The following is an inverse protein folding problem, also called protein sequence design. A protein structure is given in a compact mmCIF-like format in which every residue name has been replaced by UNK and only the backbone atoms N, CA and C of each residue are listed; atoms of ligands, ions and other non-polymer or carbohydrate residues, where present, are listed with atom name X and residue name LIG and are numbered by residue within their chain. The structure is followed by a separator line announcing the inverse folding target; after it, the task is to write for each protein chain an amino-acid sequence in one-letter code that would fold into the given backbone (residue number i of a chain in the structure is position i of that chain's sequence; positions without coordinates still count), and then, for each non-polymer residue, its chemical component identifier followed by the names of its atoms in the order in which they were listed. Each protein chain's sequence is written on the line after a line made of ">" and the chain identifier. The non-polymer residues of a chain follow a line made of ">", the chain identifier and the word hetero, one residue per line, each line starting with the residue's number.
data_IF_778103754461
#
_entry.id   IF_778103754461
#
_cell.length_a   1.000
_cell.length_b   1.000
_cell.length_c   1.000
_cell.angle_alpha   90.00
_cell.angle_beta   90.00
_cell.angle_gamma   90.00
#
_symmetry.space_group_name_H-M   'P 1'
#
loop_
_entity.id
_entity.type
_entity.pdbx_description
1 polymer ?
#
# COMPACT_ATOMS: atom_id res chain seq x y z
N UNK A 1 -3.33 21.21 -9.55
CA UNK A 1 -2.69 22.77 -8.80
C UNK A 1 -2.55 21.48 -7.34
N UNK A 2 -0.75 22.12 -7.67
CA UNK A 2 0.21 21.16 -6.15
C UNK A 2 0.00 22.16 -5.14
N UNK A 3 -0.10 21.38 -3.84
CA UNK A 3 -0.12 21.68 -2.64
C UNK A 3 1.09 22.58 -2.17
N UNK A 4 1.60 23.73 -1.20
CA UNK A 4 3.26 24.11 -1.41
C UNK A 4 3.47 22.84 -0.62
N UNK A 5 4.64 22.17 -0.91
CA UNK A 5 4.89 20.71 -0.42
C UNK A 5 5.65 21.14 0.90
N UNK A 6 5.76 22.47 1.33
CA UNK A 6 6.70 22.15 2.29
C UNK A 6 6.10 23.05 3.63
N UNK A 7 5.29 23.24 3.76
CA UNK A 7 4.23 24.33 4.98
C UNK A 7 3.55 22.88 6.03
N UNK A 8 3.46 22.03 5.61
CA UNK A 8 2.53 20.89 6.45
C UNK A 8 3.60 19.74 6.75
N UNK A 9 3.05 18.94 7.77
CA UNK A 9 3.19 17.45 7.72
C UNK A 9 2.25 17.31 8.35
N UNK A 10 1.88 15.35 7.91
CA UNK A 10 0.30 14.36 7.89
C UNK A 10 0.71 13.39 8.67
N UNK A 11 0.14 13.12 9.39
CA UNK A 11 0.32 11.50 9.88
C UNK A 11 -1.31 10.60 10.41
N UNK A 12 -1.11 9.05 10.12
CA UNK A 12 -2.16 8.62 10.30
C UNK A 12 -2.10 7.71 11.31
N UNK A 13 -3.25 8.14 12.49
CA UNK A 13 -2.95 6.79 13.58
C UNK A 13 -3.35 5.80 13.28
N UNK A 14 -2.72 5.24 14.23
CA UNK A 14 -2.47 3.27 13.81
C UNK A 14 -2.99 2.74 15.05
N UNK A 15 -3.38 1.57 14.94
CA UNK A 15 -4.25 0.92 15.83
C UNK A 15 -3.34 0.37 17.12
N UNK A 16 -2.25 0.53 17.45
CA UNK A 16 -1.32 0.15 17.94
C UNK A 16 -0.93 1.40 18.69
N UNK A 17 -1.54 2.82 18.28
CA UNK A 17 -1.50 4.24 19.14
C UNK A 17 0.38 5.15 18.20
N UNK A 18 0.66 4.25 17.36
CA UNK A 18 1.67 4.79 16.50
C UNK A 18 1.09 5.98 15.25
N UNK A 19 2.27 6.53 14.78
CA UNK A 19 1.47 7.32 13.49
C UNK A 19 2.55 7.35 12.39
N UNK A 20 2.22 6.48 11.57
CA UNK A 20 1.99 6.36 10.11
C UNK A 20 2.64 7.43 9.52
N UNK A 21 3.92 8.31 8.91
CA UNK A 21 3.82 9.48 8.20
C UNK A 21 3.12 9.36 6.74
N UNK A 22 2.00 10.24 6.30
CA UNK A 22 1.14 10.63 5.00
C UNK A 22 1.82 11.20 3.85
N UNK A 23 2.02 10.73 2.96
CA UNK A 23 2.79 12.44 1.50
C UNK A 23 1.55 12.77 1.55
N UNK A 24 1.97 14.13 1.38
CA UNK A 24 0.56 15.59 1.13
C UNK A 24 -0.08 15.14 0.11
N UNK A 25 0.47 14.05 -1.22
CA UNK A 25 -0.38 14.22 -2.55
C UNK A 25 -1.48 12.45 -2.28
N UNK A 26 -1.05 12.03 -0.95
CA UNK A 26 -1.83 11.03 -0.37
C UNK A 26 -3.36 11.70 0.15
N UNK A 27 -2.79 12.43 0.69
CA UNK A 27 -3.53 12.81 2.04
C UNK A 27 -4.95 12.68 1.78
N UNK A 28 -5.73 13.13 1.12
CA UNK A 28 -7.15 13.33 0.70
C UNK A 28 -7.32 11.85 0.46
N UNK A 29 -7.06 10.55 0.26
CA UNK A 29 -7.07 9.14 0.06
C UNK A 29 -7.23 8.72 1.67
N UNK A 30 -6.71 9.43 2.76
CA UNK A 30 -6.45 8.93 4.26
C UNK A 30 -7.70 9.30 4.78
N UNK A 31 -9.06 10.51 4.66
CA UNK A 31 -9.17 10.71 4.75
C UNK A 31 -10.79 9.72 4.92
N UNK A 32 -11.02 9.41 5.72
CA UNK A 32 -12.40 7.80 5.48
C UNK A 32 -12.72 8.08 7.18
N UNK A 33 -13.85 7.60 7.32
CA UNK A 33 -14.60 7.41 8.92
C UNK A 33 -14.32 6.75 9.67
N UNK A 34 -12.99 6.02 9.56
CA UNK A 34 -12.86 4.94 10.75
C UNK A 34 -11.51 5.61 10.97
N UNK A 35 -10.81 6.19 10.15
CA UNK A 35 -9.40 6.94 11.10
C UNK A 35 -9.63 8.22 11.38
N UNK A 36 -8.00 8.04 11.89
CA UNK A 36 -7.58 9.44 12.63
C UNK A 36 -6.46 10.13 11.89
N UNK A 37 -6.84 11.54 11.33
CA UNK A 37 -5.48 12.17 10.59
C UNK A 37 -4.97 13.15 11.28
N UNK A 38 -3.41 13.67 11.43
CA UNK A 38 -3.57 14.28 12.20
C UNK A 38 -2.24 15.01 11.31
N UNK A 39 -2.67 17.10 11.02
CA UNK A 39 -1.58 17.68 10.43
C UNK A 39 -1.23 18.58 10.92
N UNK A 40 0.03 18.83 10.98
CA UNK A 40 0.83 20.26 11.52
C UNK A 40 1.13 21.06 10.56
N UNK A 41 0.58 22.38 10.87
CA UNK A 41 1.22 23.50 10.47
C UNK A 41 2.13 24.20 10.61
N UNK A 42 3.61 24.34 9.95
CA UNK A 42 4.84 24.71 10.61
C UNK A 42 4.64 26.56 10.54
N UNK A 43 3.93 27.38 9.44
CA UNK A 43 3.70 28.56 9.90
C UNK A 43 2.86 28.88 10.81
N UNK A 44 1.79 28.03 10.96
CA UNK A 44 1.33 28.84 12.35
C UNK A 44 1.64 28.00 13.55
N UNK A 45 2.33 26.98 13.33
CA UNK A 45 2.77 26.18 14.90
C UNK A 45 1.27 25.08 15.27
N UNK A 46 0.14 25.14 14.60
CA UNK A 46 -0.75 24.40 14.86
C UNK A 46 -0.90 23.03 14.61
N UNK A 47 -1.32 22.28 15.45
CA UNK A 47 -1.77 20.50 15.67
C UNK A 47 -3.46 20.59 15.15
N UNK A 48 -3.93 20.16 13.99
CA UNK A 48 -5.25 19.70 13.80
C UNK A 48 -5.27 18.08 13.64
N UNK A 49 -6.20 17.27 14.84
CA UNK A 49 -6.36 16.35 14.50
C UNK A 49 -7.87 15.85 13.95
N UNK A 50 -8.34 15.47 12.87
CA UNK A 50 -9.53 14.83 12.11
C UNK A 50 -9.63 13.98 12.64
N UNK A 51 -11.25 13.78 13.08
CA UNK A 51 -11.46 12.28 13.62
C UNK A 51 -12.76 12.26 12.86
N UNK A 52 -12.38 11.09 11.96
CA UNK A 52 -13.78 10.60 11.32
C UNK A 52 -14.93 10.18 12.53
N UNK A 53 -16.14 10.01 11.48
CA UNK A 53 -17.24 9.79 12.45
C UNK A 53 -17.50 8.56 12.90
N UNK A 54 -17.06 7.52 12.24
CA UNK A 54 -17.27 5.75 12.78
C UNK A 54 -15.61 5.73 13.80
N UNK A 55 -14.69 6.57 14.04
CA UNK A 55 -13.49 6.20 14.47
C UNK A 55 -13.43 4.73 15.86
N UNK A 56 -13.59 3.91 15.79
CA UNK A 56 -13.20 2.85 16.66
C UNK A 56 -12.82 3.37 17.79
N UNK A 57 -13.16 2.97 19.58
CA UNK A 57 -13.11 3.64 20.42
C UNK A 57 -11.40 3.26 20.84
N UNK A 58 -10.86 2.00 20.67
CA UNK A 58 -9.66 2.16 20.89
C UNK A 58 -8.92 2.77 19.96
N UNK A 59 -9.20 3.34 18.90
CA UNK A 59 -8.51 4.18 18.50
C UNK A 59 -7.87 5.83 18.72
N UNK A 60 -9.16 6.31 19.19
CA UNK A 60 -10.01 7.47 19.99
C UNK A 60 -9.04 7.76 21.34
N UNK A 61 -9.13 6.64 21.97
CA UNK A 61 -7.77 6.19 22.93
C UNK A 61 -6.59 6.70 23.21
N UNK A 62 -5.98 6.65 21.94
CA UNK A 62 -4.97 7.16 21.33
C UNK A 62 -4.69 8.29 20.91
N UNK A 63 -5.99 9.14 21.16
CA UNK A 63 -5.72 10.64 20.47
C UNK A 63 -4.99 11.47 21.51
N UNK A 64 -4.78 11.39 22.88
CA UNK A 64 -3.51 12.38 23.39
C UNK A 64 -2.31 11.94 23.36
N UNK A 65 -2.11 10.82 23.13
CA UNK A 65 -0.52 11.03 22.74
C UNK A 65 -0.01 11.21 21.30
N UNK A 66 -0.99 11.81 20.44
CA UNK A 66 -0.68 11.98 19.31
C UNK A 66 0.18 13.18 19.15
N UNK A 67 -0.08 14.11 20.04
CA UNK A 67 0.97 15.21 20.38
C UNK A 67 2.70 14.90 20.31
N UNK A 68 2.79 14.26 21.42
CA UNK A 68 4.02 13.76 22.26
C UNK A 68 4.80 12.77 21.00
N UNK A 69 4.26 11.71 20.38
CA UNK A 69 4.70 11.45 19.30
C UNK A 69 5.06 12.20 18.07
N UNK A 70 4.60 13.40 17.21
CA UNK A 70 4.67 14.26 16.31
C UNK A 70 5.96 14.90 17.17
N UNK A 71 6.10 15.67 18.31
CA UNK A 71 7.24 16.11 19.08
C UNK A 71 8.60 15.16 18.78
N UNK A 72 8.22 14.06 18.90
CA UNK A 72 9.53 13.29 19.56
C UNK A 72 9.79 12.55 18.10
N UNK A 73 8.99 12.70 16.74
CA UNK A 73 9.88 11.97 15.77
C UNK A 73 9.88 13.51 14.81
N UNK A 74 10.09 14.46 15.11
CA UNK A 74 10.22 16.17 14.81
C UNK A 74 10.66 16.78 16.45
N UNK A 75 11.77 16.47 16.30
CA UNK A 75 12.18 17.61 17.65
C UNK A 75 11.98 19.03 17.64
N UNK A 76 12.32 19.61 16.11
CA UNK A 76 11.82 21.12 15.69
C UNK A 76 10.73 21.46 15.55
N UNK A 77 9.78 20.28 15.88
CA UNK A 77 8.62 21.40 15.83
C UNK A 77 7.91 21.46 17.43
N UNK A 78 7.00 23.09 17.51
CA UNK A 78 6.80 23.24 18.31
C UNK A 78 5.16 23.67 18.21
N UNK A 79 4.39 23.15 18.85
CA UNK A 79 2.79 22.94 18.88
C UNK A 79 2.39 23.91 20.04
N UNK A 80 2.06 25.48 19.33
CA UNK A 80 1.71 26.32 19.94
C UNK A 80 -0.22 25.88 20.48
N UNK A 81 -0.62 25.18 19.44
CA UNK A 81 -2.22 25.06 19.50
C UNK A 81 -2.56 23.71 19.34
N UNK A 82 -3.26 22.99 19.57
CA UNK A 82 -4.20 21.73 19.43
C UNK A 82 -5.42 21.93 18.89
N UNK A 83 -6.14 21.27 17.74
CA UNK A 83 -7.62 21.30 17.63
C UNK A 83 -7.85 19.89 17.30
N UNK A 84 -9.29 19.21 17.54
CA UNK A 84 -9.52 17.79 17.65
C UNK A 84 -10.83 18.38 16.57
N UNK A 85 -11.24 18.24 15.66
CA UNK A 85 -11.84 17.96 14.31
C UNK A 85 -13.01 16.73 14.27
N UNK A 86 -14.14 16.49 14.73
CA UNK A 86 -14.70 15.50 14.39
C UNK A 86 -15.79 15.40 12.99
N UNK A 87 -15.82 14.37 12.41
CA UNK A 87 -16.55 14.17 11.25
C UNK A 87 -16.39 15.65 10.10
N UNK A 88 -17.65 15.62 9.73
CA UNK A 88 -18.10 16.66 8.15
C UNK A 88 -18.58 17.90 9.31
N UNK A 89 -18.11 19.02 9.80
CA UNK A 89 -18.72 19.98 10.82
C UNK A 89 -18.43 21.43 9.89
N UNK A 90 -18.62 22.49 10.39
CA UNK A 90 -18.16 23.65 9.80
C UNK A 90 -16.60 24.00 10.15
N UNK A 91 -16.02 23.56 11.07
CA UNK A 91 -14.72 23.44 11.45
C UNK A 91 -13.71 22.68 10.42
N UNK A 92 -14.74 21.21 9.53
CA UNK A 92 -14.06 20.90 8.99
C UNK A 92 -13.75 21.51 7.10
N UNK A 93 -14.58 22.19 7.06
CA UNK A 93 -14.56 23.06 6.13
C UNK A 93 -13.56 24.18 6.27
N UNK A 94 -13.38 25.00 7.25
CA UNK A 94 -11.96 25.97 7.16
C UNK A 94 -10.78 24.70 7.17
N UNK A 95 -10.81 23.63 7.92
CA UNK A 95 -9.38 23.09 7.89
C UNK A 95 -8.91 22.28 6.14
N UNK A 96 -10.57 22.29 5.44
CA UNK A 96 -10.04 21.73 4.06
C UNK A 96 -9.45 22.98 3.23
N UNK A 97 -9.79 23.76 3.96
CA UNK A 97 -9.48 25.46 3.18
C UNK A 97 -8.08 25.80 3.12
N UNK A 98 -6.97 25.39 4.54
CA UNK A 98 -5.89 25.12 5.08
C UNK A 98 -5.36 24.05 3.98
N UNK A 99 -5.88 23.55 3.84
CA UNK A 99 -5.42 21.78 3.33
C UNK A 99 -5.43 22.21 1.70
N UNK A 100 -5.80 22.88 1.38
CA UNK A 100 -6.61 23.13 -0.47
C UNK A 100 -6.92 22.03 -0.37
N UNK A 101 -7.73 21.70 -0.11
CA UNK A 101 -8.63 19.88 -0.40
C UNK A 101 -10.16 20.96 -0.97
N UNK A 102 -10.32 20.42 -1.88
CA UNK A 102 -11.62 20.40 -2.43
C UNK A 102 -12.67 19.86 -1.52
N UNK A 103 -13.98 20.62 -0.55
CA UNK A 103 -15.00 19.70 0.07
C UNK A 103 -15.88 18.74 -0.40
N UNK A 104 -15.88 18.91 -2.22
CA UNK A 104 -16.74 17.85 -2.79
C UNK A 104 -16.06 16.56 -3.14
N UNK A 105 -14.60 16.55 -3.12
CA UNK A 105 -13.69 15.47 -3.62
C UNK A 105 -13.20 15.01 -2.53
N UNK A 106 -12.90 15.66 -0.98
CA UNK A 106 -13.51 15.25 0.72
C UNK A 106 -14.48 14.77 0.56
N UNK A 107 -15.63 14.79 0.28
CA UNK A 107 -16.98 14.18 1.01
C UNK A 107 -17.42 12.53 0.20
N UNK A 108 -17.06 13.15 -1.51
CA UNK A 108 -17.03 12.19 -2.65
C UNK A 108 -16.13 11.11 -1.89
N UNK A 109 -14.76 11.16 -1.42
CA UNK A 109 -14.12 10.17 -1.21
C UNK A 109 -14.30 9.17 0.45
N UNK A 110 -15.13 10.11 1.19
CA UNK A 110 -15.58 9.49 2.46
C UNK A 110 -16.72 8.95 2.07
N UNK A 111 -17.68 9.07 0.83
CA UNK A 111 -19.16 8.58 0.64
C UNK A 111 -18.15 6.84 -0.50
N UNK A 112 -17.56 6.92 -1.34
CA UNK A 112 -17.21 6.29 -1.76
C UNK A 112 -16.71 5.14 -1.08
N UNK A 113 -15.92 5.23 -0.10
CA UNK A 113 -15.01 4.41 1.24
C UNK A 113 -15.94 3.78 1.87
N UNK A 114 -16.99 4.28 2.55
CA UNK A 114 -18.37 3.40 2.98
C UNK A 114 -19.43 3.06 2.30
N UNK A 115 -19.36 3.23 1.04
CA UNK A 115 -19.97 2.36 -0.41
C UNK A 115 -19.09 0.55 -0.53
N UNK A 116 -17.81 1.02 -0.47
CA UNK A 116 -16.72 -0.18 -0.90
C UNK A 116 -16.67 -0.67 0.85
N UNK A 117 -16.65 -0.39 2.39
CA UNK A 117 -16.77 -0.88 3.27
C UNK A 117 -17.75 -1.76 3.46
N UNK A 118 -18.86 -1.24 3.32
CA UNK A 118 -20.21 -1.77 3.48
C UNK A 118 -20.42 -2.97 2.43
N UNK A 119 -20.20 -3.21 1.38
CA UNK A 119 -20.27 -4.60 0.29
C UNK A 119 -19.14 -5.40 0.97
N UNK A 120 -17.91 -4.90 1.19
CA UNK A 120 -16.98 -5.40 1.62
C UNK A 120 -17.63 -6.62 3.30
N UNK A 121 -18.62 -5.53 4.11
CA UNK A 121 -18.51 -6.18 5.32
C UNK A 121 -19.87 -7.34 4.87
N UNK A 122 -20.53 -7.07 4.11
CA UNK A 122 -21.83 -7.80 3.44
C UNK A 122 -21.02 -9.29 2.87
N UNK A 123 -19.96 -9.19 2.17
CA UNK A 123 -19.14 -10.37 1.56
C UNK A 123 -18.57 -10.90 3.19
N UNK A 124 -18.14 -10.63 4.18
CA UNK A 124 -17.30 -11.09 5.33
C UNK A 124 -18.97 -11.81 5.90
N UNK A 125 -19.79 -11.04 5.99
CA UNK A 125 -21.30 -11.69 6.82
C UNK A 125 -21.22 -12.90 6.10
N UNK A 126 -21.53 -13.25 4.55
CA UNK A 126 -21.79 -14.19 4.53
C UNK A 126 -20.73 -15.32 4.38
N UNK A 127 -19.70 -15.40 4.66
CA UNK A 127 -18.30 -15.84 4.69
C UNK A 127 -18.47 -16.73 5.57
N UNK A 128 -18.59 -15.81 6.40
CA UNK A 128 -19.44 -16.28 8.05
C UNK A 128 -19.98 -17.16 8.68
N UNK A 129 -20.90 -16.67 7.99
CA UNK A 129 -22.42 -17.96 8.20
C UNK A 129 -21.96 -18.91 7.12
N UNK A 130 -21.14 -19.41 6.14
CA UNK A 130 -20.63 -20.57 5.60
C UNK A 130 -19.90 -21.06 6.35
N UNK A 131 -18.90 -20.61 7.20
CA UNK A 131 -17.99 -21.26 8.22
C UNK A 131 -18.98 -21.76 8.98
N UNK A 132 -20.39 -21.10 9.46
CA UNK A 132 -20.80 -21.88 10.57
C UNK A 132 -21.64 -23.49 10.69
N UNK A 133 -22.26 -23.04 8.97
CA UNK A 133 -22.33 -24.44 8.35
C UNK A 133 -21.02 -25.31 8.20
N UNK A 134 -20.05 -24.92 7.99
CA UNK A 134 -18.61 -25.92 7.57
C UNK A 134 -18.13 -26.67 9.23
N UNK A 135 -18.76 -25.36 10.09
CA UNK A 135 -18.16 -26.36 11.28
C UNK A 135 -19.42 -27.29 12.09
N UNK A 136 -20.01 -27.08 11.51
CA UNK A 136 -21.27 -27.86 11.60
C UNK A 136 -20.81 -29.74 11.29
N UNK A 137 -20.51 -29.70 10.01
CA UNK A 137 -19.67 -30.87 8.96
C UNK A 137 -18.85 -30.87 9.46
N UNK A 138 -17.71 -30.16 10.37
CA UNK A 138 -16.36 -30.81 10.77
C UNK A 138 -14.99 -30.42 9.35
N UNK A 139 -15.73 -29.60 8.13
CA UNK A 139 -15.04 -29.32 7.33
C UNK A 139 -13.80 -28.61 7.53
N UNK A 140 -13.41 -28.62 8.10
CA UNK A 140 -11.45 -27.59 8.97
C UNK A 140 -10.95 -26.97 7.66
N UNK A 141 -11.18 -27.97 7.23
CA UNK A 141 -10.12 -27.01 5.58
C UNK A 141 -10.63 -25.90 4.58
N UNK A 142 -12.24 -26.22 4.57
CA UNK A 142 -13.17 -25.11 3.82
C UNK A 142 -13.32 -24.42 5.03
N UNK A 143 -13.30 -24.13 6.06
CA UNK A 143 -13.68 -23.09 7.14
C UNK A 143 -11.79 -22.50 7.56
N UNK A 144 -10.73 -23.32 7.14
CA UNK A 144 -9.26 -22.45 6.99
C UNK A 144 -9.35 -21.28 5.98
N UNK A 145 -9.98 -22.15 4.66
CA UNK A 145 -9.99 -20.91 3.39
C UNK A 145 -10.80 -19.64 3.45
N UNK A 146 -11.95 -20.05 4.07
CA UNK A 146 -12.95 -18.92 4.41
C UNK A 146 -12.52 -18.11 5.11
N UNK A 147 -11.65 -18.64 6.19
CA UNK A 147 -11.32 -17.63 7.39
C UNK A 147 -10.45 -16.82 6.94
N UNK A 148 -9.30 -17.36 5.88
CA UNK A 148 -8.41 -16.40 5.08
C UNK A 148 -8.83 -15.58 4.01
N UNK A 149 -10.04 -15.46 3.54
CA UNK A 149 -10.53 -14.86 2.69
C UNK A 149 -11.00 -13.42 3.68
N UNK A 150 -11.63 -13.78 4.64
CA UNK A 150 -12.21 -12.98 5.35
C UNK A 150 -10.91 -11.77 5.91
N UNK A 151 -10.27 -12.68 6.14
CA UNK A 151 -8.78 -11.75 6.97
C UNK A 151 -8.50 -10.63 5.59
N UNK A 152 -8.53 -11.36 4.22
CA UNK A 152 -7.92 -10.55 3.45
C UNK A 152 -8.81 -9.82 3.01
N UNK A 153 -10.18 -9.32 3.15
CA UNK A 153 -10.99 -8.44 3.24
C UNK A 153 -11.09 -7.63 4.32
N UNK A 154 -10.89 -8.01 5.37
CA UNK A 154 -11.06 -7.16 6.32
C UNK A 154 -9.69 -6.91 6.76
N UNK A 155 -8.40 -7.06 6.05
CA UNK A 155 -7.46 -6.02 5.89
C UNK A 155 -7.71 -5.35 4.89
N UNK A 156 -8.23 -5.26 3.47
CA UNK A 156 -8.87 -3.71 3.00
C UNK A 156 -9.52 -2.92 3.07
N UNK A 157 -10.52 -2.88 4.32
CA UNK A 157 -11.61 -2.55 5.18
C UNK A 157 -10.78 -2.25 6.26
N UNK A 158 -9.73 -2.63 7.06
CA UNK A 158 -9.40 -1.94 8.08
C UNK A 158 -9.87 -2.49 9.33
N UNK A 159 -10.68 -3.64 9.29
CA UNK A 159 -11.68 -4.35 10.19
C UNK A 159 -10.62 -4.95 10.92
N UNK A 160 -9.69 -4.67 12.51
CA UNK A 160 -8.88 -5.33 12.67
C UNK A 160 -9.34 -6.00 13.69
N UNK A 161 -10.03 -6.13 14.78
CA UNK A 161 -11.38 -6.46 15.30
C UNK A 161 -12.15 -7.89 14.53
N UNK A 162 -12.42 -8.68 13.85
CA UNK A 162 -12.84 -9.00 12.37
C UNK A 162 -11.16 -10.43 12.55
N UNK A 163 -10.15 -9.46 11.82
CA UNK A 163 -8.98 -9.91 11.53
C UNK A 163 -8.67 -10.98 12.52
N UNK A 164 -8.33 -10.31 13.86
CA UNK A 164 -8.24 -11.00 15.01
C UNK A 164 -9.08 -12.27 15.50
N UNK A 165 -10.30 -12.04 15.34
CA UNK A 165 -11.42 -13.08 15.38
C UNK A 165 -10.95 -14.73 14.68
N UNK A 166 -11.19 -14.10 13.28
CA UNK A 166 -10.66 -15.54 12.43
C UNK A 166 -9.18 -15.77 12.63
N UNK A 167 -7.83 -15.34 13.23
CA UNK A 167 -6.83 -15.39 13.63
C UNK A 167 -7.27 -16.87 14.51
N UNK A 168 -7.30 -16.08 15.56
CA UNK A 168 -8.13 -16.94 16.97
C UNK A 168 -9.15 -18.12 15.83
N UNK A 169 -9.55 -18.30 15.21
CA UNK A 169 -10.69 -19.32 14.67
C UNK A 169 -9.42 -20.34 13.77
N UNK A 170 -8.79 -19.83 13.29
CA UNK A 170 -7.84 -20.53 12.08
C UNK A 170 -6.96 -21.35 13.23
N UNK A 171 -6.77 -20.69 14.58
CA UNK A 171 -5.74 -21.22 15.27
C UNK A 171 -6.23 -22.26 16.60
N UNK A 172 -7.28 -22.15 16.62
CA UNK A 172 -8.15 -23.22 17.33
C UNK A 172 -8.49 -24.41 15.95
N UNK A 173 -8.74 -24.11 15.11
CA UNK A 173 -8.50 -25.00 14.50
C UNK A 173 -7.14 -26.18 13.78
N UNK A 174 -6.38 -25.44 13.93
CA UNK A 174 -5.39 -26.39 13.94
C UNK A 174 -4.98 -26.68 15.38
N UNK A 175 -5.37 -26.25 16.05
CA UNK A 175 -4.93 -27.27 17.77
C UNK A 175 -5.33 -28.79 17.69
N UNK A 176 -6.73 -28.41 17.32
CA UNK A 176 -7.67 -29.75 17.22
C UNK A 176 -6.50 -30.97 16.13
N UNK A 177 -6.04 -31.71 17.05
CA UNK A 177 -5.38 -33.14 15.86
C UNK A 177 -5.83 -33.50 14.47
N UNK A 178 -5.42 -33.56 13.70
CA UNK A 178 -5.76 -34.01 12.14
C UNK A 178 -6.39 -35.77 12.44
N UNK A 179 -7.32 -36.14 12.95
CA UNK A 179 -7.16 -37.38 12.24
C UNK A 179 -8.18 -36.84 10.49
N UNK A 180 -7.56 -37.63 9.92
CA UNK A 180 -7.59 -38.38 8.21
C UNK A 180 -7.10 -37.37 7.32
N UNK A 181 -5.87 -37.53 7.11
CA UNK A 181 -5.54 -37.71 5.38
C UNK A 181 -6.29 -39.24 5.26
N UNK A 182 -7.31 -38.63 3.93
CA UNK A 182 -7.90 -39.60 3.16
C UNK A 182 -7.79 -39.10 1.95
N UNK A 183 -6.66 -38.88 0.90
CA UNK A 183 -6.80 -39.55 -0.45
C UNK A 183 -8.45 -39.01 -1.27
N UNK A 184 -8.25 -38.09 -1.86
CA UNK A 184 -8.47 -38.33 -3.76
C UNK A 184 -8.64 -37.01 -4.12
N UNK A 185 -8.19 -36.70 -5.37
CA UNK A 185 -8.90 -35.80 -6.45
C UNK A 185 -9.76 -34.42 -5.93
N UNK A 186 -8.94 -32.98 -5.65
CA UNK A 186 -9.32 -32.15 -6.64
C UNK A 186 -8.43 -30.97 -6.82
N UNK A 187 -7.99 -30.92 -7.96
CA UNK A 187 -7.69 -29.71 -8.61
C UNK A 187 -8.05 -28.14 -8.16
N UNK A 188 -7.09 -27.50 -7.77
CA UNK A 188 -8.25 -26.44 -7.42
C UNK A 188 -8.85 -25.50 -8.82
N UNK A 189 -9.94 -25.59 -7.95
CA UNK A 189 -11.16 -25.09 -9.05
C UNK A 189 -11.01 -23.70 -7.80
N UNK A 190 -10.50 -22.45 -8.46
CA UNK A 190 -10.48 -21.15 -8.38
C UNK A 190 -10.04 -20.41 -9.57
N UNK A 191 -11.19 -20.64 -10.59
CA UNK A 191 -11.57 -19.51 -11.52
C UNK A 191 -12.93 -19.75 -11.88
N UNK A 192 -13.98 -20.35 -11.40
CA UNK A 192 -15.70 -19.73 -11.83
C UNK A 192 -16.81 -19.43 -11.22
N UNK A 193 -16.51 -18.63 -10.01
CA UNK A 193 -17.41 -17.84 -8.94
C UNK A 193 -17.00 -16.31 -9.10
N UNK A 194 -16.23 -15.65 -9.95
CA UNK A 194 -15.90 -14.71 -10.48
C UNK A 194 -16.72 -13.79 -11.14
N UNK A 195 -17.27 -14.95 -12.25
CA UNK A 195 -18.52 -14.70 -13.24
C UNK A 195 -19.71 -14.44 -13.34
N UNK A 196 -20.50 -14.84 -11.87
CA UNK A 196 -21.74 -14.72 -12.54
C UNK A 196 -22.76 -13.18 -11.76
N UNK A 197 -21.45 -11.93 -12.21
CA UNK A 197 -22.37 -10.83 -12.42
C UNK A 197 -22.08 -9.86 -13.39
N UNK A 198 -22.14 -10.66 -14.35
CA UNK A 198 -22.37 -9.63 -15.99
C UNK A 198 -23.04 -10.81 -16.68
N UNK A 199 -24.61 -10.71 -16.18
CA UNK A 199 -25.67 -11.19 -17.33
C UNK A 199 -26.91 -10.43 -16.97
N UNK A 200 -27.15 -9.40 -17.40
CA UNK A 200 -28.41 -8.53 -17.71
C UNK A 200 -28.16 -7.57 -18.33
N UNK A 201 -28.19 -8.04 -19.81
CA UNK A 201 -28.72 -7.09 -20.92
C UNK A 201 -28.28 -7.42 -22.51
N UNK A 202 -29.50 -8.21 -22.88
CA UNK A 202 -30.23 -8.86 -23.94
C UNK A 202 -30.33 -8.01 -24.93
N UNK A 203 -29.95 -8.01 -26.23
CA UNK A 203 -29.61 -7.52 -27.20
C UNK A 203 -30.27 -6.92 -28.20
N UNK A 204 -30.72 -5.82 -28.99
CA UNK A 204 -30.88 -6.14 -30.04
C UNK A 204 -30.05 -5.46 -31.52
N UNK A 205 -29.53 -5.87 -32.43
CA UNK A 205 -29.68 -6.21 -33.37
C UNK A 205 -28.93 -5.22 -34.74
N UNK A 206 -28.43 -5.85 -35.26
CA UNK A 206 -28.28 -6.13 -36.95
C UNK A 206 -27.67 -4.48 -37.72
N UNK A 207 -27.16 -4.24 -38.63
CA UNK A 207 -26.48 -4.74 -40.21
C UNK A 207 -25.55 -4.59 -40.65
N UNK A 208 -25.01 -5.60 -41.47
CA UNK A 208 -23.81 -5.29 -42.39
C UNK A 208 -22.90 -3.74 -42.69
N UNK A 209 -21.87 -4.09 -42.82
CA UNK A 209 -21.29 -4.66 -43.89
C UNK A 209 -19.52 -4.93 -44.28
N UNK A 210 -18.77 -5.79 -44.28
CA UNK A 210 -17.32 -5.22 -44.36
C UNK A 210 -17.15 -4.78 -46.05
N UNK A 211 -15.63 -4.12 -46.20
CA UNK A 211 -14.76 -4.38 -47.22
C UNK A 211 -13.77 -3.31 -47.63
N UNK A 212 -12.68 -3.40 -47.73
CA UNK A 212 -11.57 -3.56 -48.69
C UNK A 212 -10.75 -1.84 -47.91
N UNK A 213 -9.04 -2.01 -47.67
CA UNK A 213 -7.92 -1.70 -48.48
C UNK A 213 -7.70 -0.89 -49.02
N UNK A 214 -6.25 -0.45 -49.17
CA UNK A 214 -5.87 0.64 -49.85
C UNK A 214 -4.82 0.95 -49.08
N UNK A 215 -3.47 0.50 -48.74
CA UNK A 215 -2.27 1.18 -49.49
C UNK A 215 -1.89 2.42 -49.61
N UNK A 216 -0.60 2.70 -48.86
CA UNK A 216 0.40 3.85 -48.90
C UNK A 216 1.79 3.55 -48.38
N UNK A 217 2.77 3.95 -48.78
CA UNK A 217 3.88 3.37 -48.42
C UNK A 217 4.60 4.60 -47.57
N UNK A 218 5.81 4.80 -47.24
CA UNK A 218 6.30 5.85 -45.97
C UNK A 218 7.10 6.95 -46.84
N UNK A 219 7.68 7.68 -45.91
CA UNK A 219 8.91 8.32 -46.26
C UNK A 219 9.53 9.11 -44.96
N UNK A 220 10.68 9.36 -44.99
CA UNK A 220 12.05 10.55 -44.73
C UNK A 220 11.56 11.00 -43.10
N UNK A 221 13.23 10.87 -42.43
CA UNK A 221 14.37 11.49 -42.39
C UNK A 221 14.50 12.55 -42.30
N UNK A 222 14.77 13.42 -41.17
CA UNK A 222 15.77 14.13 -40.92
C UNK A 222 16.63 14.31 -39.76
N UNK A 223 18.15 14.10 -40.53
CA UNK A 223 19.00 14.40 -39.64
C UNK A 223 19.86 15.43 -38.54
N UNK A 224 20.39 15.26 -37.58
CA UNK A 224 21.13 15.98 -36.94
C UNK A 224 21.57 15.87 -35.75
N UNK A 225 23.04 14.94 -35.62
CA UNK A 225 23.77 15.22 -34.52
C UNK A 225 24.63 17.07 -35.24
N UNK A 226 25.78 17.35 -34.23
CA UNK A 226 26.75 16.66 -33.20
C UNK A 226 26.97 17.63 -32.09
N UNK A 227 27.75 17.04 -31.28
CA UNK A 227 29.26 17.17 -30.71
C UNK A 227 29.61 18.62 -29.83
N UNK A 228 30.03 18.44 -28.54
CA UNK A 228 31.26 19.04 -27.89
C UNK A 228 30.92 18.55 -27.06
N UNK A 229 32.77 18.00 -26.54
CA UNK A 229 33.27 18.14 -25.72
C UNK A 229 33.66 19.39 -24.47
N UNK A 230 34.32 19.37 -23.60
CA UNK A 230 34.77 20.62 -22.61
C UNK A 230 35.52 19.95 -21.64
N UNK A 231 36.97 19.84 -21.25
CA UNK A 231 37.24 19.53 -20.24
C UNK A 231 37.49 20.78 -19.35
N UNK A 232 37.99 20.23 -17.56
CA UNK A 232 38.58 21.73 -16.97
C UNK A 232 39.26 20.69 -15.88
N UNK A 233 40.52 20.16 -15.74
CA UNK A 233 41.05 20.22 -14.60
C UNK A 233 41.04 21.54 -13.88
N UNK A 234 41.56 21.29 -12.40
CA UNK A 234 42.43 21.77 -11.40
C UNK A 234 42.44 21.11 -9.94
N UNK A 235 42.63 20.66 -9.39
CA UNK A 235 43.54 19.95 -8.68
C UNK A 235 43.43 20.86 -6.99
N UNK A 236 43.51 20.38 -5.78
CA UNK A 236 44.41 20.88 -5.01
C UNK A 236 43.99 19.22 -3.62
N UNK A 237 45.33 18.69 -3.24
CA UNK A 237 45.40 17.82 -2.25
C UNK A 237 45.30 18.61 -1.06
N UNK A 238 44.54 18.09 0.14
CA UNK A 238 44.99 17.92 1.27
C UNK A 238 45.25 16.35 1.53
N UNK A 239 46.26 15.84 1.44
CA UNK A 239 46.66 14.70 2.37
C UNK A 239 46.42 14.69 4.19
N UNK A 240 45.86 14.10 4.75
CA UNK A 240 46.00 13.56 6.63
C UNK A 240 45.64 11.93 6.60
N UNK A 241 46.97 11.24 6.97
CA UNK A 241 46.89 9.60 7.13
C UNK A 241 46.30 9.47 8.77
N UNK A 242 46.56 8.24 9.14
CA UNK A 242 45.44 7.34 9.51
C UNK A 242 45.36 7.00 10.48
N UNK A 243 44.67 5.73 11.54
CA UNK A 243 44.58 4.89 12.33
C UNK A 243 43.32 4.28 12.60
N UNK A 244 43.01 3.31 12.95
CA UNK A 244 43.09 2.00 13.20
C UNK A 244 42.09 1.53 12.83
N UNK A 245 42.78 0.26 12.41
CA UNK A 245 41.81 -1.33 12.00
C UNK A 245 40.92 -1.83 13.24
N UNK A 246 39.85 -2.14 13.41
CA UNK A 246 39.53 -3.93 13.87
C UNK A 246 38.52 -4.71 13.05
N UNK A 247 39.01 -5.24 12.11
CA UNK A 247 38.58 -6.67 11.95
C UNK A 247 37.43 -7.47 11.68
N UNK A 248 37.38 -7.86 10.43
CA UNK A 248 36.44 -8.24 9.75
C UNK A 248 36.53 -9.90 9.67
N UNK A 249 35.18 -10.44 9.94
CA UNK A 249 34.46 -12.23 9.63
C UNK A 249 35.06 -13.32 9.89
N UNK A 250 34.52 -14.15 9.78
CA UNK A 250 33.53 -14.25 8.51
C UNK A 250 32.14 -14.91 8.97
N UNK A 251 31.44 -15.14 7.93
CA UNK A 251 30.46 -15.55 7.09
C UNK A 251 30.35 -17.26 7.52
N UNK A 252 28.93 -17.42 7.55
CA UNK A 252 28.23 -18.62 7.10
C UNK A 252 26.69 -18.65 6.50
N UNK A 253 26.20 -18.60 5.55
CA UNK A 253 26.10 -19.29 4.54
C UNK A 253 25.73 -20.84 4.56
N UNK A 254 24.21 -21.06 4.64
CA UNK A 254 23.66 -21.80 4.01
C UNK A 254 22.23 -21.32 3.45
N UNK A 255 22.23 -21.36 2.20
CA UNK A 255 21.41 -22.33 1.32
C UNK A 255 20.42 -22.08 1.81
N UNK A 256 19.14 -21.68 0.84
CA UNK A 256 18.85 -21.44 -0.65
C UNK A 256 18.78 -22.78 -1.08
N UNK A 257 17.47 -23.70 -1.31
CA UNK A 257 17.26 -24.64 -1.89
C UNK A 257 15.85 -24.74 -1.59
N UNK A 258 14.88 -24.36 -2.40
CA UNK A 258 14.35 -24.21 -4.16
C UNK A 258 12.72 -24.46 -4.32
N UNK A 259 12.40 -23.57 -4.96
CA UNK A 259 11.26 -23.86 -5.70
C UNK A 259 9.70 -24.09 -5.10
N UNK A 260 8.88 -23.07 -5.52
CA UNK A 260 7.59 -23.04 -6.44
C UNK A 260 7.18 -22.21 -7.05
N UNK A 261 8.01 -21.85 -8.35
CA UNK A 261 7.94 -21.19 -9.55
C UNK A 261 6.51 -21.47 -9.48
N UNK A 262 6.05 -20.17 -9.67
CA UNK A 262 4.85 -19.51 -10.88
C UNK A 262 4.00 -18.17 -10.04
N UNK A 263 4.06 -17.74 -9.37
CA UNK A 263 3.17 -16.84 -8.50
C UNK A 263 4.04 -15.65 -8.09
N UNK A 264 5.11 -15.51 -7.79
CA UNK A 264 5.84 -15.00 -6.73
C UNK A 264 6.70 -13.79 -7.99
N UNK A 265 6.12 -12.72 -8.21
CA UNK A 265 6.58 -11.59 -8.46
C UNK A 265 6.11 -10.25 -7.85
N UNK A 266 5.06 -10.01 -7.60
CA UNK A 266 4.33 -8.73 -7.48
C UNK A 266 4.24 -9.10 -6.04
N UNK A 267 3.97 -9.94 -5.19
CA UNK A 267 3.96 -10.10 -3.45
C UNK A 267 5.40 -9.60 -3.15
N UNK A 268 6.46 -10.27 -3.67
CA UNK A 268 7.82 -10.12 -2.97
C UNK A 268 8.49 -8.87 -3.49
N UNK A 269 7.95 -7.83 -4.67
CA UNK A 269 8.34 -6.70 -5.31
C UNK A 269 8.02 -5.48 -3.34
N UNK A 270 6.38 -5.76 -3.42
CA UNK A 270 5.83 -4.91 -2.63
C UNK A 270 6.78 -4.95 -0.69
N UNK A 271 7.16 -6.61 -0.73
CA UNK A 271 7.54 -6.47 0.60
C UNK A 271 9.37 -6.26 0.28
N UNK A 272 9.48 -6.12 -0.49
CA UNK A 272 11.28 -5.73 -0.68
C UNK A 272 11.43 -4.56 -0.68
N UNK A 273 10.21 -3.72 -1.39
CA UNK A 273 10.43 -2.07 -1.35
C UNK A 273 10.45 -1.92 -0.03
N UNK A 274 9.26 -2.51 1.05
CA UNK A 274 8.79 -1.94 1.85
C UNK A 274 10.03 -2.05 3.20
N UNK A 275 11.13 -3.15 3.05
CA UNK A 275 12.00 -3.32 3.61
C UNK A 275 13.30 -2.63 3.31
N UNK A 276 13.37 -1.99 2.43
CA UNK A 276 14.30 -1.08 1.83
C UNK A 276 14.17 0.09 2.77
N UNK A 277 12.60 0.48 2.59
CA UNK A 277 12.21 1.84 3.28
C UNK A 277 12.58 1.65 4.75
N UNK A 278 12.55 0.66 5.40
CA UNK A 278 12.51 0.01 6.47
C UNK A 278 14.26 0.59 7.07
N UNK A 279 14.84 0.08 6.39
CA UNK A 279 16.44 0.00 6.72
C UNK A 279 16.97 1.12 5.98
N UNK A 280 16.81 2.05 5.13
CA UNK A 280 17.30 3.03 4.47
C UNK A 280 18.05 4.03 5.21
N UNK A 281 17.49 4.28 6.58
CA UNK A 281 18.23 5.74 7.28
C UNK A 281 19.31 4.57 8.02
N UNK A 282 19.66 2.95 8.58
CA UNK A 282 20.13 2.17 9.40
C UNK A 282 21.39 1.82 8.63
N UNK A 283 20.90 0.80 7.21
CA UNK A 283 22.28 0.14 6.59
C UNK A 283 21.83 0.60 4.99
N UNK A 284 22.46 1.64 4.34
CA UNK A 284 22.37 2.10 3.20
C UNK A 284 23.06 0.80 2.01
N UNK A 285 23.90 0.28 2.17
CA UNK A 285 24.65 -1.18 1.74
C UNK A 285 23.57 -2.20 1.49
N UNK A 286 23.05 -2.43 2.43
CA UNK A 286 21.71 -3.07 2.21
C UNK A 286 20.39 -2.99 1.72
N UNK A 287 20.14 -1.44 2.00
CA UNK A 287 19.13 -0.28 1.02
C UNK A 287 19.47 -1.03 -0.42
N UNK A 288 20.55 -0.17 -0.71
CA UNK A 288 21.01 -0.59 -2.10
C UNK A 288 20.52 -2.15 -3.26
N UNK A 289 21.08 -2.76 -2.33
CA UNK A 289 20.86 -4.17 -2.49
C UNK A 289 19.79 -4.68 -2.65
N UNK A 290 18.75 -4.29 -1.87
CA UNK A 290 17.10 -4.64 -2.09
C UNK A 290 16.39 -3.83 -2.65
N UNK A 291 17.17 -2.49 -3.30
CA UNK A 291 16.84 -1.82 -4.35
C UNK A 291 16.87 -2.38 -5.69
N UNK A 292 18.09 -2.82 -5.73
CA UNK A 292 18.35 -3.68 -7.04
C UNK A 292 17.39 -4.61 -7.49
N UNK A 293 17.18 -5.79 -6.39
CA UNK A 293 16.73 -6.58 -6.25
C UNK A 293 15.16 -5.87 -6.96
N UNK A 294 14.28 -4.93 -6.37
CA UNK A 294 13.12 -4.54 -6.86
C UNK A 294 13.60 -4.21 -8.49
N UNK A 295 14.76 -3.94 -8.96
CA UNK A 295 14.71 -3.09 -9.97
C UNK A 295 15.23 -4.76 -10.92
N UNK A 296 15.66 -5.35 -10.90
CA UNK A 296 15.69 -6.59 -11.01
C UNK A 296 13.92 -7.31 -11.80
N UNK A 297 13.27 -7.08 -10.63
CA UNK A 297 11.75 -7.70 -10.65
C UNK A 297 11.13 -7.16 -12.02
N UNK A 298 11.14 -5.84 -11.69
CA UNK A 298 10.98 -5.09 -12.81
C UNK A 298 11.58 -5.17 -14.29
N UNK A 299 12.83 -5.36 -14.13
CA UNK A 299 13.46 -5.22 -15.73
C UNK A 299 13.25 -6.56 -16.30
N UNK A 300 13.55 -7.73 -15.47
CA UNK A 300 12.87 -9.44 -15.88
C UNK A 300 11.65 -9.54 -16.72
N UNK A 301 10.58 -8.54 -16.24
CA UNK A 301 9.31 -8.62 -16.95
C UNK A 301 8.29 -6.98 -16.97
N UNK A 302 8.96 -6.38 -17.48
CA UNK A 302 8.32 -4.81 -17.43
C UNK A 302 7.00 -4.76 -18.12
N UNK A 303 6.61 -5.53 -18.62
CA UNK A 303 5.13 -5.49 -19.34
C UNK A 303 4.03 -6.13 -18.34
N UNK A 304 4.58 -6.82 -17.87
CA UNK A 304 4.31 -8.13 -17.22
C UNK A 304 3.86 -7.07 -15.81
N UNK A 305 4.58 -6.80 -15.03
CA UNK A 305 4.81 -6.25 -14.34
C UNK A 305 3.54 -4.81 -13.93
N UNK A 306 3.79 -3.94 -15.24
CA UNK A 306 3.19 -2.43 -15.66
C UNK A 306 1.71 -3.02 -15.62
N UNK A 307 1.16 -3.89 -16.08
CA UNK A 307 0.05 -4.93 -16.17
C UNK A 307 -0.45 -5.32 -14.91
N UNK A 308 0.28 -5.73 -13.68
CA UNK A 308 -0.26 -6.45 -12.33
C UNK A 308 0.09 -5.16 -11.68
N UNK A 309 0.51 -4.01 -11.80
CA UNK A 309 0.91 -2.92 -11.25
C UNK A 309 1.02 -1.14 -11.91
N UNK A 310 -0.29 -1.02 -12.77
CA UNK A 310 -0.31 0.36 -13.23
C UNK A 310 -0.17 1.80 -12.90
N UNK A 311 0.18 1.60 -11.65
CA UNK A 311 -0.02 2.66 -10.85
C UNK A 311 1.51 3.02 -10.43
N UNK A 312 2.76 1.87 -11.24
CA UNK A 312 3.84 1.79 -11.02
C UNK A 312 4.94 2.30 -11.79
N UNK A 313 4.21 2.31 -13.22
CA UNK A 313 4.91 2.64 -14.43
C UNK A 313 6.14 3.64 -14.29
N UNK A 314 6.26 4.40 -13.30
CA UNK A 314 7.45 5.12 -12.50
C UNK A 314 8.46 4.41 -12.01
N UNK A 315 8.32 3.54 -11.26
CA UNK A 315 9.36 2.79 -10.30
C UNK A 315 10.45 2.37 -10.87
N UNK A 316 10.74 1.61 -12.03
CA UNK A 316 11.82 1.86 -12.73
C UNK A 316 12.96 2.89 -12.42
N UNK A 317 12.74 3.69 -13.15
CA UNK A 317 13.33 5.72 -13.04
C UNK A 317 13.31 5.97 -11.76
N UNK A 318 12.46 5.74 -10.78
CA UNK A 318 12.93 5.99 -9.34
C UNK A 318 13.98 4.87 -8.65
N UNK A 319 13.75 3.71 -8.67
CA UNK A 319 14.36 2.53 -8.56
C UNK A 319 16.60 3.39 -8.89
N UNK A 320 16.41 3.35 -9.96
CA UNK A 320 17.87 4.01 -10.73
C UNK A 320 18.15 4.76 -10.13
N UNK A 321 17.68 5.92 -10.04
CA UNK A 321 17.88 7.06 -9.28
C UNK A 321 18.45 7.15 -7.49
N UNK A 322 17.57 6.63 -6.85
CA UNK A 322 18.01 5.29 -5.38
C UNK A 322 19.42 4.46 -5.08
N UNK A 323 19.29 4.12 -5.91
CA UNK A 323 21.03 2.71 -6.04
C UNK A 323 22.10 3.72 -6.58
#
# INVERSE_FOLDING_TARGET
>A
MSIPHDNIIAYKLLNDGSILKVLNEDLLSFFININIISVYFYKEKRLYIWKGENVPRNLQNHIPIIEEQIVKLNPNISILRHFTIEGVKEETTEFLDLLKINQEDFKKQLEEWDDFRGRMLTSIEILQNEIKEHFANKEFREIQIKAKNIINIAEKIQANDIIKEQEKTIQQIKEKPEEEEISSKTKPLIEEESESLKEEAEPLKEEAEPLKDEEAEPLKDEEAEPLKEEEAELLKEVEAEPLKEEEAEPLKEEEAELLKEEEIESEDYNHLLRQANLIESRSPNETKEILTKCLDIITKNREKFIEENPKRVKDEAILEKRI
#
